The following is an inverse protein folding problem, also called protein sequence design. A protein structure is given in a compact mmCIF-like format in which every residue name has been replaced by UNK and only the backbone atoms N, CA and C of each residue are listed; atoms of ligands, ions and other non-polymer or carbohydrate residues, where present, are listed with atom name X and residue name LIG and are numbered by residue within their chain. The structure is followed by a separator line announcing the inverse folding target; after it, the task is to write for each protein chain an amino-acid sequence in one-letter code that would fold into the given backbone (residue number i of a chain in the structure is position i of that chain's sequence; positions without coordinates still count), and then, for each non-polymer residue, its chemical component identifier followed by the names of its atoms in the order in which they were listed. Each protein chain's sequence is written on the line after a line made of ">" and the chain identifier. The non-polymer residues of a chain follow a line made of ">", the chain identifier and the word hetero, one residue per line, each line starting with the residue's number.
data_IF_493434660273
#
_entry.id   IF_493434660273
#
_cell.length_a   1.000
_cell.length_b   1.000
_cell.length_c   1.000
_cell.angle_alpha   90.00
_cell.angle_beta   90.00
_cell.angle_gamma   90.00
#
_symmetry.space_group_name_H-M   'P 1'
#
loop_
_entity.id
_entity.type
_entity.pdbx_description
1 polymer ?
#
# COMPACT_ATOMS: atom_id res chain seq x y z
N UNK A 1 6.90 8.50 18.75
CA UNK A 1 6.85 9.97 19.52
C UNK A 1 8.08 10.84 19.05
N UNK A 2 8.68 10.48 20.01
CA UNK A 2 10.42 11.03 19.77
C UNK A 2 10.66 11.14 18.34
N UNK A 3 10.42 10.20 17.68
CA UNK A 3 10.74 10.54 15.88
C UNK A 3 10.31 12.15 15.23
N UNK A 4 9.26 12.33 15.68
CA UNK A 4 7.96 13.18 15.17
C UNK A 4 8.71 14.55 16.11
N UNK A 5 9.01 14.78 17.36
CA UNK A 5 10.11 15.53 17.98
C UNK A 5 11.34 16.32 17.44
N UNK A 6 11.63 15.57 16.98
CA UNK A 6 13.01 15.39 16.16
C UNK A 6 12.73 15.72 14.64
N UNK A 7 11.94 15.89 13.98
CA UNK A 7 11.63 16.25 12.36
C UNK A 7 11.86 17.82 12.18
N UNK A 8 11.93 18.77 13.20
CA UNK A 8 12.00 19.66 12.76
C UNK A 8 13.84 20.06 12.85
N UNK A 9 14.40 18.91 13.09
CA UNK A 9 15.95 19.22 13.62
C UNK A 9 16.86 18.07 12.04
N UNK A 10 15.77 17.90 11.15
CA UNK A 10 16.09 16.93 9.82
C UNK A 10 16.55 17.88 8.95
N UNK A 11 17.47 17.33 7.66
CA UNK A 11 18.04 18.22 6.66
C UNK A 11 16.83 18.44 5.79
N UNK A 12 15.96 16.98 6.13
CA UNK A 12 14.75 17.07 5.08
C UNK A 12 13.53 15.75 5.30
N UNK A 13 12.53 15.60 5.07
CA UNK A 13 11.32 14.89 5.65
C UNK A 13 11.03 14.26 4.27
N UNK A 14 11.11 13.10 4.01
CA UNK A 14 10.46 12.62 2.72
C UNK A 14 9.53 11.69 3.67
N UNK A 15 8.53 11.47 2.43
CA UNK A 15 6.86 10.84 2.75
C UNK A 15 6.80 10.18 1.27
N UNK A 16 6.45 8.89 1.70
CA UNK A 16 6.11 7.59 0.89
C UNK A 16 5.07 7.89 0.13
N UNK A 17 4.76 9.17 -0.57
CA UNK A 17 3.41 9.49 -1.38
C UNK A 17 3.73 10.30 -2.96
N UNK A 18 2.89 10.43 -3.53
CA UNK A 18 2.93 11.60 -4.43
C UNK A 18 1.67 12.87 -4.50
N UNK A 19 2.05 14.04 -4.95
CA UNK A 19 1.34 15.22 -4.94
C UNK A 19 -0.08 15.21 -5.32
N UNK A 20 -0.46 14.24 -6.61
CA UNK A 20 -1.79 13.95 -6.55
C UNK A 20 -3.03 13.19 -5.40
N UNK A 21 -2.45 12.48 -4.77
CA UNK A 21 -2.62 12.11 -3.48
C UNK A 21 -3.29 13.01 -2.17
N UNK A 22 -1.65 13.28 -1.77
CA UNK A 22 -2.24 14.03 -1.04
C UNK A 22 -1.39 15.29 -0.57
N UNK A 23 -1.70 16.12 -1.83
CA UNK A 23 -1.62 17.80 -1.91
C UNK A 23 -1.62 18.45 -0.70
N UNK A 24 -2.78 18.15 -0.13
CA UNK A 24 -3.53 19.42 0.91
C UNK A 24 -2.02 18.96 2.16
N UNK A 25 -1.93 17.50 2.37
CA UNK A 25 -1.10 17.12 3.89
C UNK A 25 0.46 17.53 3.18
N UNK A 26 0.60 17.56 1.94
CA UNK A 26 1.81 17.90 1.74
C UNK A 26 2.13 19.23 1.45
N UNK A 27 1.25 20.17 1.14
CA UNK A 27 1.38 21.90 1.50
C UNK A 27 1.55 21.92 2.86
N UNK A 28 0.57 21.16 3.64
CA UNK A 28 0.38 21.31 5.17
C UNK A 28 1.39 21.51 5.88
N UNK A 29 2.37 19.88 5.60
CA UNK A 29 3.47 19.45 6.17
C UNK A 29 4.96 20.61 5.46
N UNK A 30 5.11 21.03 5.00
CA UNK A 30 5.89 21.44 4.19
C UNK A 30 6.19 23.06 4.61
N UNK A 31 4.67 23.46 4.90
CA UNK A 31 4.48 25.46 6.36
C UNK A 31 5.02 24.85 7.37
N UNK A 32 5.22 23.43 7.74
CA UNK A 32 5.55 22.82 9.30
C UNK A 32 6.70 22.53 9.71
N UNK A 33 7.19 21.82 8.47
CA UNK A 33 8.67 21.20 8.81
C UNK A 33 9.92 21.48 7.53
N UNK A 34 11.20 20.95 7.95
CA UNK A 34 12.34 21.05 6.89
C UNK A 34 11.69 20.88 5.59
N UNK A 35 12.31 21.02 4.48
CA UNK A 35 12.08 20.82 3.05
C UNK A 35 11.36 19.15 2.81
N UNK A 36 10.15 19.20 2.72
CA UNK A 36 9.42 18.04 1.97
C UNK A 36 9.11 17.52 0.97
N UNK A 37 9.65 15.72 0.44
CA UNK A 37 9.49 14.99 -0.61
C UNK A 37 9.07 14.28 -0.38
N UNK A 38 7.82 14.65 -1.26
CA UNK A 38 6.44 13.15 -1.79
C UNK A 38 7.91 12.18 -2.76
N UNK A 39 8.01 11.28 -1.90
CA UNK A 39 8.67 10.29 -3.14
C UNK A 39 8.32 9.17 -3.37
N UNK A 40 7.07 8.91 -3.99
CA UNK A 40 6.36 7.38 -3.86
C UNK A 40 5.32 7.09 -5.54
N UNK A 41 5.01 6.08 -5.49
CA UNK A 41 5.53 5.11 -4.69
C UNK A 41 6.62 4.42 -4.98
N UNK A 42 7.59 3.87 -4.43
CA UNK A 42 8.92 3.61 -4.52
C UNK A 42 8.57 2.30 -5.37
N UNK A 43 7.76 1.29 -5.41
CA UNK A 43 7.69 0.90 -6.47
C UNK A 43 7.84 0.64 -7.66
N UNK A 44 6.85 1.72 -8.66
CA UNK A 44 6.84 2.57 -9.63
C UNK A 44 8.36 3.05 -10.26
N UNK A 45 8.93 3.86 -9.18
CA UNK A 45 10.09 4.78 -9.05
C UNK A 45 11.25 3.61 -9.10
N UNK A 46 11.32 2.24 -8.93
CA UNK A 46 12.34 1.33 -8.86
C UNK A 46 12.23 0.46 -9.92
N UNK A 47 11.26 0.61 -10.19
CA UNK A 47 11.00 -0.19 -11.97
C UNK A 47 10.91 0.74 -13.16
N UNK A 48 11.10 2.12 -13.12
CA UNK A 48 11.93 2.75 -14.02
C UNK A 48 13.48 2.82 -13.89
N UNK A 49 14.10 2.41 -12.75
CA UNK A 49 15.93 2.49 -13.21
C UNK A 49 15.84 1.67 -13.98
N UNK A 50 16.78 1.23 -15.22
CA UNK A 50 17.33 0.51 -16.37
C UNK A 50 18.25 -0.08 -15.43
N UNK A 51 19.07 -0.37 -14.16
CA UNK A 51 19.93 -1.17 -13.38
C UNK A 51 18.60 -2.06 -12.65
N UNK A 52 17.45 -1.82 -12.52
CA UNK A 52 16.60 -2.30 -11.64
C UNK A 52 16.83 -4.10 -11.48
N UNK A 53 17.04 -4.52 -12.99
CA UNK A 53 17.18 -5.95 -12.71
C UNK A 53 18.70 -6.93 -12.49
N UNK A 54 19.16 -5.68 -12.05
CA UNK A 54 20.35 -6.23 -11.72
C UNK A 54 20.22 -5.79 -9.91
N UNK A 55 19.45 -5.03 -9.62
CA UNK A 55 19.33 -4.96 -7.98
C UNK A 55 17.75 -5.86 -7.51
N UNK A 56 17.34 -6.82 -8.53
CA UNK A 56 16.62 -8.11 -7.99
C UNK A 56 17.26 -8.76 -6.85
N UNK A 57 18.56 -8.71 -6.89
CA UNK A 57 19.23 -9.45 -5.29
C UNK A 57 19.10 -8.23 -3.64
N UNK A 58 18.69 -7.25 -4.13
CA UNK A 58 18.47 -6.43 -3.21
C UNK A 58 17.02 -6.18 -2.36
N UNK A 59 16.14 -7.10 -2.88
CA UNK A 59 14.96 -7.69 -2.19
C UNK A 59 14.72 -7.98 -0.63
N UNK A 60 14.00 -7.00 -0.12
CA UNK A 60 14.01 -7.39 1.10
C UNK A 60 12.94 -8.67 1.55
N UNK A 61 12.61 -9.40 0.70
CA UNK A 61 12.04 -10.86 1.17
C UNK A 61 12.73 -11.83 1.54
N UNK A 62 12.27 -12.24 2.87
CA UNK A 62 12.21 -12.72 3.83
C UNK A 62 12.42 -14.22 3.50
N UNK A 63 11.50 -14.39 2.77
CA UNK A 63 11.12 -16.03 2.46
C UNK A 63 10.93 -16.15 0.57
N UNK A 64 11.65 -17.80 0.14
CA UNK A 64 11.81 -17.43 -1.12
C UNK A 64 10.32 -17.75 -1.49
N UNK A 65 10.06 -17.05 -2.71
CA UNK A 65 9.19 -16.82 -3.99
C UNK A 65 8.44 -17.58 -3.92
N UNK A 66 6.92 -18.28 -4.07
CA UNK A 66 6.27 -19.92 -3.89
C UNK A 66 6.01 -19.15 -5.55
N UNK A 67 6.46 -20.18 -6.68
CA UNK A 67 6.08 -19.68 -7.69
C UNK A 67 4.71 -20.69 -8.07
N UNK A 68 4.18 -21.84 -7.23
CA UNK A 68 2.73 -22.55 -7.29
C UNK A 68 1.52 -21.02 -7.28
N UNK A 69 2.06 -20.62 -6.56
CA UNK A 69 0.81 -19.23 -5.69
C UNK A 69 0.63 -18.93 -7.21
N UNK A 70 1.61 -18.28 -7.86
CA UNK A 70 1.76 -17.35 -8.71
C UNK A 70 1.36 -17.86 -10.49
N UNK A 71 1.84 -19.30 -10.60
CA UNK A 71 1.09 -20.13 -11.39
C UNK A 71 -0.48 -20.43 -11.45
N UNK A 72 -0.77 -20.62 -9.98
CA UNK A 72 -2.52 -20.58 -9.66
C UNK A 72 -2.96 -19.25 -9.83
N UNK A 73 -2.66 -18.60 -10.00
CA UNK A 73 -2.84 -16.84 -10.19
C UNK A 73 -2.58 -16.85 -11.68
N UNK A 74 -2.12 -16.82 -12.06
CA UNK A 74 -1.47 -16.74 -13.72
C UNK A 74 -2.88 -17.64 -14.49
N UNK A 75 -3.39 -17.96 -13.96
CA UNK A 75 -4.19 -19.54 -14.63
C UNK A 75 -5.75 -19.33 -14.45
N UNK A 76 -5.81 -17.92 -13.70
CA UNK A 76 -7.26 -17.26 -13.31
C UNK A 76 -8.17 -16.36 -14.14
N UNK A 77 -9.38 -15.92 -14.56
CA UNK A 77 -9.57 -14.78 -15.30
C UNK A 77 -9.11 -13.58 -14.34
N UNK A 78 -8.95 -12.64 -15.46
CA UNK A 78 -8.15 -11.14 -14.88
C UNK A 78 -9.44 -10.41 -13.61
N UNK A 79 -9.47 -9.90 -13.17
CA UNK A 79 -9.92 -9.23 -11.77
C UNK A 79 -10.85 -10.26 -11.16
N UNK A 80 -10.38 -11.55 -11.48
CA UNK A 80 -11.54 -12.19 -10.38
C UNK A 80 -11.11 -13.23 -9.42
N UNK A 81 -9.82 -12.63 -9.03
CA UNK A 81 -9.10 -13.56 -7.54
C UNK A 81 -9.19 -12.41 -6.79
N UNK A 82 -9.66 -12.78 -4.99
CA UNK A 82 -9.77 -11.95 -3.94
C UNK A 82 -7.90 -12.33 -3.38
N UNK A 83 -7.02 -10.79 -3.15
CA UNK A 83 -5.89 -11.30 -2.55
C UNK A 83 -6.07 -10.62 -1.32
N UNK A 84 -5.51 -12.19 -0.38
CA UNK A 84 -6.00 -11.56 1.03
C UNK A 84 -4.69 -11.65 2.32
N UNK A 85 -4.51 -10.62 2.84
CA UNK A 85 -2.94 -10.31 3.32
C UNK A 85 -3.90 -9.30 4.36
N UNK A 86 -3.04 -9.41 5.73
CA UNK A 86 -3.55 -8.55 6.85
C UNK A 86 -2.06 -7.81 6.90
N UNK A 87 -1.22 -7.78 6.59
CA UNK A 87 0.69 -7.86 6.93
C UNK A 87 1.13 -8.67 8.26
N UNK A 88 1.42 -8.13 8.99
CA UNK A 88 2.71 -8.62 10.20
C UNK A 88 2.66 -8.02 11.67
N UNK A 89 1.53 -6.69 11.77
CA UNK A 89 1.72 -6.37 13.11
C UNK A 89 0.54 -6.47 14.05
N UNK A 90 -0.68 -7.38 13.75
CA UNK A 90 -2.07 -6.85 13.84
C UNK A 90 -2.51 -8.35 15.19
N UNK A 91 -4.10 -7.65 15.16
CA UNK A 91 -4.42 -8.76 16.10
C UNK A 91 -5.74 -9.85 15.51
N UNK A 92 -5.76 -10.79 15.26
CA UNK A 92 -6.96 -11.79 14.56
C UNK A 92 -7.12 -12.56 16.14
N UNK A 93 -8.17 -13.05 16.48
CA UNK A 93 -8.57 -14.14 16.97
C UNK A 93 -8.66 -15.54 16.41
N UNK A 94 -8.58 -16.64 17.13
CA UNK A 94 -9.47 -17.84 16.35
C UNK A 94 -10.51 -17.54 15.88
N UNK A 95 -11.48 -16.90 16.80
CA UNK A 95 -13.21 -17.27 16.39
C UNK A 95 -13.20 -16.52 14.64
N UNK A 96 -12.82 -15.17 14.94
CA UNK A 96 -12.59 -13.85 13.87
C UNK A 96 -11.55 -14.56 12.79
N UNK A 97 -10.36 -15.35 12.61
CA UNK A 97 -10.26 -15.92 11.36
C UNK A 97 -10.92 -17.52 11.23
N UNK A 98 -12.10 -18.27 11.69
CA UNK A 98 -12.77 -18.77 11.04
C UNK A 98 -13.81 -18.11 10.55
N UNK A 99 -14.61 -16.86 11.37
CA UNK A 99 -15.82 -16.32 10.68
C UNK A 99 -15.46 -15.80 8.97
N UNK A 100 -13.58 -15.00 9.21
CA UNK A 100 -13.26 -15.02 7.84
C UNK A 100 -13.29 -15.72 6.97
N UNK A 101 -12.53 -16.92 7.01
CA UNK A 101 -12.31 -17.64 6.00
C UNK A 101 -13.67 -18.85 5.83
N UNK A 102 -14.74 -18.50 6.60
CA UNK A 102 -16.17 -19.05 6.05
C UNK A 102 -16.90 -18.00 5.23
N UNK A 103 -16.42 -17.08 5.68
CA UNK A 103 -17.19 -15.49 4.61
C UNK A 103 -16.74 -16.11 3.54
N UNK A 104 -14.98 -16.19 3.45
CA UNK A 104 -14.45 -16.07 2.00
C UNK A 104 -15.02 -17.39 0.86
N UNK A 105 -14.85 -18.30 2.01
CA UNK A 105 -15.61 -19.85 1.57
C UNK A 105 -16.90 -19.92 1.10
N UNK A 106 -17.67 -18.90 1.65
CA UNK A 106 -19.09 -18.85 1.31
C UNK A 106 -19.50 -18.05 -0.09
N UNK A 107 -18.06 -17.10 -0.32
CA UNK A 107 -18.82 -15.99 -1.08
C UNK A 107 -18.34 -16.84 -2.65
N UNK A 108 -17.94 -18.11 -2.88
CA UNK A 108 -17.71 -18.29 -4.43
C UNK A 108 -16.69 -18.32 -5.03
N UNK A 109 -15.88 -17.38 -4.73
CA UNK A 109 -14.32 -16.44 -5.26
C UNK A 109 -13.60 -16.58 -4.79
N UNK A 110 -12.76 -17.27 -6.01
CA UNK A 110 -11.52 -17.99 -5.64
C UNK A 110 -10.67 -16.90 -4.90
N UNK A 111 -9.77 -17.31 -4.00
CA UNK A 111 -9.12 -16.14 -3.28
C UNK A 111 -7.82 -16.58 -3.00
N UNK A 112 -6.95 -15.94 -3.10
CA UNK A 112 -5.01 -16.25 -2.63
C UNK A 112 -5.24 -15.41 -0.92
N UNK A 113 -5.10 -16.74 -0.02
CA UNK A 113 -4.78 -16.07 1.42
C UNK A 113 -3.28 -16.04 1.74
N UNK A 114 -2.80 -15.00 1.80
CA UNK A 114 -1.26 -14.67 2.31
C UNK A 114 -0.55 -15.06 3.80
N UNK A 115 -1.19 -16.45 4.37
CA UNK A 115 -0.61 -16.44 5.23
C UNK A 115 0.64 -17.02 5.72
N UNK A 116 1.64 -16.03 6.85
CA UNK A 116 3.11 -16.56 7.15
C UNK A 116 2.60 -17.31 7.68
N UNK A 117 4.24 -18.70 7.79
CA UNK A 117 4.35 -20.03 7.47
C UNK A 117 4.07 -20.28 8.86
N UNK A 118 3.04 -20.74 9.51
CA UNK A 118 3.26 -21.68 10.86
C UNK A 118 3.37 -21.43 12.51
N UNK A 119 3.77 -20.14 12.35
CA UNK A 119 3.61 -18.99 13.77
C UNK A 119 2.35 -18.29 13.67
N UNK A 120 2.13 -18.55 15.11
CA UNK A 120 0.29 -17.60 14.69
C UNK A 120 0.75 -16.39 14.96
N UNK A 121 1.36 -15.49 14.24
CA UNK A 121 1.37 -14.11 14.46
C UNK A 121 0.33 -13.38 13.83
N UNK A 122 -0.95 -13.30 14.30
CA UNK A 122 -1.74 -12.32 14.66
C UNK A 122 -1.59 -11.34 13.75
N UNK A 123 -3.15 -10.93 13.22
CA UNK A 123 -2.91 -9.42 12.46
C UNK A 123 -4.41 -9.31 11.84
N UNK A 124 -4.72 -7.69 12.70
CA UNK A 124 -6.32 -6.87 12.36
C UNK A 124 -5.82 -5.91 12.70
N UNK A 125 -6.83 -4.46 11.78
CA UNK A 125 -6.45 -3.01 11.81
C UNK A 125 -6.92 -2.66 13.47
N UNK A 126 -5.83 -2.21 14.42
CA UNK A 126 -5.85 -1.96 15.87
C UNK A 126 -4.75 -0.88 16.30
N UNK A 127 -4.01 -0.73 15.57
CA UNK A 127 -2.68 0.26 15.67
C UNK A 127 -1.90 0.54 15.03
N UNK A 128 -1.46 2.44 15.12
CA UNK A 128 -0.52 2.97 13.80
C UNK A 128 -1.60 3.36 13.15
N UNK A 129 -0.88 3.91 11.89
CA UNK A 129 -1.24 4.49 10.70
C UNK A 129 -2.50 3.92 10.35
N UNK A 130 -2.86 2.35 10.54
CA UNK A 130 -3.47 1.45 9.82
C UNK A 130 -5.15 2.01 9.86
N UNK A 131 -5.49 2.62 10.81
CA UNK A 131 -6.80 3.01 10.86
C UNK A 131 -6.98 4.75 10.22
N UNK A 132 -5.94 5.63 10.26
CA UNK A 132 -5.77 6.62 8.98
C UNK A 132 -6.23 6.12 7.10
N UNK A 133 -5.54 5.20 7.44
CA UNK A 133 -5.48 4.60 6.10
C UNK A 133 -6.00 3.74 5.50
N UNK A 134 -7.20 3.05 6.66
CA UNK A 134 -8.48 2.77 6.50
C UNK A 134 -9.51 3.73 5.78
N UNK A 135 -9.44 4.99 6.51
CA UNK A 135 -10.74 6.20 6.62
C UNK A 135 -10.20 7.08 4.74
N UNK A 136 -8.66 6.94 4.98
CA UNK A 136 -8.58 7.08 3.56
C UNK A 136 -8.83 6.62 1.95
N UNK A 137 -8.56 4.83 1.84
CA UNK A 137 -8.99 4.35 1.23
C UNK A 137 -10.49 4.01 1.20
N UNK A 138 -11.44 4.16 2.38
CA UNK A 138 -12.97 4.19 1.98
C UNK A 138 -13.35 5.33 1.94
N UNK A 139 -13.03 6.55 2.73
CA UNK A 139 -13.76 7.79 2.86
C UNK A 139 -13.28 9.03 1.79
N UNK A 140 -12.02 8.87 1.30
CA UNK A 140 -11.22 9.77 0.84
C UNK A 140 -11.01 9.49 -1.20
N UNK A 141 -10.50 8.61 -1.03
CA UNK A 141 -9.97 7.79 -2.27
C UNK A 141 -10.73 7.06 -2.64
N UNK A 142 -11.60 6.42 -1.83
CA UNK A 142 -13.04 5.68 -2.17
C UNK A 142 -12.52 4.54 -3.22
N UNK A 143 -11.38 3.66 -3.05
CA UNK A 143 -11.19 2.60 -3.51
C UNK A 143 -11.19 0.94 -2.46
N UNK A 144 -12.10 1.30 -1.01
CA UNK A 144 -12.15 -0.19 -0.15
C UNK A 144 -13.36 -0.11 0.44
N UNK A 145 -13.97 -1.17 0.84
CA UNK A 145 -14.53 -1.50 1.47
C UNK A 145 -14.09 -2.02 3.19
N UNK A 146 -14.76 -1.37 4.24
CA UNK A 146 -14.35 -1.82 5.85
C UNK A 146 -14.89 -2.74 5.78
N UNK A 147 -14.23 -3.43 6.58
CA UNK A 147 -15.42 -4.90 6.99
C UNK A 147 -15.32 -4.40 8.85
N UNK A 148 -16.23 -4.12 9.41
CA UNK A 148 -16.49 -4.69 11.01
C UNK A 148 -15.77 -4.76 11.92
N UNK A 149 -15.28 -4.43 12.73
CA UNK A 149 -14.90 -4.92 14.31
C UNK A 149 -14.94 -6.30 14.55
N UNK A 150 -16.39 -6.77 14.95
CA UNK A 150 -16.56 -7.88 15.16
C UNK A 150 -16.56 -9.27 14.17
N UNK A 151 -15.78 -8.90 12.51
CA UNK A 151 -15.91 -10.06 11.40
C UNK A 151 -16.90 -11.09 11.44
N UNK A 152 -17.70 -10.98 11.03
CA UNK A 152 -18.94 -12.09 10.58
C UNK A 152 -18.87 -12.07 9.22
N UNK A 153 -18.97 -13.87 9.36
CA UNK A 153 -19.20 -14.36 7.93
C UNK A 153 -19.80 -13.85 6.81
N UNK A 154 -21.07 -13.76 7.12
CA UNK A 154 -22.39 -12.95 6.33
C UNK A 154 -21.64 -11.56 5.97
N UNK A 155 -21.02 -11.03 6.70
CA UNK A 155 -20.83 -9.82 6.55
C UNK A 155 -19.32 -9.59 5.27
N UNK A 156 -18.57 -10.65 5.89
CA UNK A 156 -17.33 -10.68 5.04
C UNK A 156 -18.30 -11.26 3.43
N UNK A 157 -18.78 -12.32 3.10
CA UNK A 157 -19.45 -12.72 2.05
C UNK A 157 -19.75 -11.88 1.51
N UNK A 158 -20.73 -10.63 1.76
CA UNK A 158 -21.55 -9.75 1.44
C UNK A 158 -20.82 -8.54 0.96
N UNK A 159 -19.73 -8.45 1.57
CA UNK A 159 -18.37 -7.05 1.42
C UNK A 159 -17.26 -8.00 -0.03
N UNK A 160 -17.42 -9.26 0.28
CA UNK A 160 -16.65 -9.71 -1.21
C UNK A 160 -17.19 -9.64 -2.03
N UNK A 161 -19.10 -10.42 -2.12
CA UNK A 161 -19.64 -10.10 -3.38
C UNK A 161 -19.71 -9.00 -3.67
N UNK A 162 -19.94 -8.08 -3.33
CA UNK A 162 -20.48 -6.37 -3.46
C UNK A 162 -18.67 -5.84 -4.20
N UNK A 163 -17.53 -6.13 -3.41
CA UNK A 163 -16.71 -5.71 -4.22
C UNK A 163 -15.93 -6.94 -5.67
N UNK A 164 -16.91 -7.96 -5.68
CA UNK A 164 -16.49 -8.34 -7.08
C UNK A 164 -17.46 -8.53 -8.35
N UNK A 165 -18.69 -8.05 -8.16
CA UNK A 165 -19.86 -8.59 -8.76
C UNK A 165 -20.70 -6.99 -8.56
N UNK A 166 -20.71 -6.68 -7.45
CA UNK A 166 -22.01 -5.42 -7.47
C UNK A 166 -21.24 -3.86 -7.99
N UNK A 167 -21.84 -3.27 -7.87
CA UNK A 167 -21.91 -1.87 -8.44
C UNK A 167 -20.54 -1.28 -7.79
N UNK A 168 -20.24 -1.21 -6.25
CA UNK A 168 -19.69 -0.49 -5.52
C UNK A 168 -18.09 -0.88 -5.96
N UNK A 169 -18.49 -2.57 -6.07
CA UNK A 169 -17.06 -3.32 -6.66
C UNK A 169 -16.84 -2.48 -7.96
N UNK A 170 -17.28 -2.23 -8.97
CA UNK A 170 -16.90 -1.87 -10.30
C UNK A 170 -16.70 -0.38 -9.67
N UNK A 171 -17.41 0.38 -9.56
CA UNK A 171 -16.77 2.18 -8.88
C UNK A 171 -15.60 1.86 -8.49
N UNK A 172 -15.13 0.98 -7.37
CA UNK A 172 -13.81 0.71 -6.56
C UNK A 172 -13.10 0.81 -7.61
N UNK A 173 -12.76 -0.63 -8.28
CA UNK A 173 -12.35 -0.51 -9.85
C UNK A 173 -12.08 0.04 -10.52
N UNK A 174 -12.80 1.10 -10.67
CA UNK A 174 -12.51 2.42 -11.71
C UNK A 174 -11.66 3.26 -10.93
N UNK A 175 -11.87 3.49 -9.79
CA UNK A 175 -11.39 4.93 -9.22
C UNK A 175 -9.95 4.21 -8.76
N UNK A 176 -9.48 2.82 -8.72
CA UNK A 176 -8.05 2.25 -8.84
C UNK A 176 -7.62 2.31 -9.68
N UNK A 177 -8.17 2.16 -10.70
CA UNK A 177 -7.34 2.53 -12.20
C UNK A 177 -6.91 4.10 -12.30
N UNK A 178 -7.84 4.67 -11.83
CA UNK A 178 -7.71 6.16 -11.81
C UNK A 178 -6.27 6.81 -11.09
N UNK A 179 -6.52 6.19 -10.08
CA UNK A 179 -5.38 6.23 -8.81
C UNK A 179 -3.71 5.68 -9.55
N UNK A 180 -4.26 4.36 -9.81
CA UNK A 180 -2.80 3.80 -10.56
C UNK A 180 -2.34 5.06 -11.16
N UNK A 181 -2.95 5.42 -12.81
CA UNK A 181 -2.89 6.12 -13.13
C UNK A 181 -2.17 7.26 -13.28
N UNK A 182 -2.76 8.12 -11.80
CA UNK A 182 -1.83 9.34 -11.61
C UNK A 182 -0.56 8.79 -10.71
N UNK A 183 -0.32 7.59 -10.48
CA UNK A 183 0.94 7.57 -9.82
C UNK A 183 2.02 7.15 -10.74
N UNK A 184 1.64 6.64 -12.12
CA UNK A 184 2.22 6.11 -12.95
C UNK A 184 2.33 7.68 -13.45
N UNK A 185 1.94 8.38 -13.99
CA UNK A 185 2.28 9.38 -14.46
C UNK A 185 3.16 10.50 -13.42
N UNK A 186 2.49 10.55 -11.77
CA UNK A 186 4.13 11.31 -10.82
C UNK A 186 5.02 10.57 -10.51
N UNK A 187 5.04 9.02 -11.04
CA UNK A 187 6.51 8.35 -11.01
C UNK A 187 7.27 8.71 -12.80
N UNK A 188 6.72 9.03 -13.67
CA UNK A 188 7.48 9.42 -14.99
C UNK A 188 8.48 9.99 -14.92
N UNK A 189 9.09 10.22 -16.17
CA UNK A 189 10.32 11.05 -16.13
C UNK A 189 9.93 12.65 -15.74
N UNK A 190 8.94 13.52 -15.92
CA UNK A 190 8.42 14.60 -15.25
C UNK A 190 7.65 14.83 -14.10
N UNK A 191 7.59 13.82 -13.50
CA UNK A 191 6.05 13.24 -12.90
C UNK A 191 6.92 14.09 -11.41
N UNK A 192 5.87 14.29 -10.38
CA UNK A 192 5.94 14.83 -9.00
C UNK A 192 7.08 14.37 -8.25
N UNK A 193 7.06 12.58 -8.25
CA UNK A 193 7.89 11.92 -7.25
C UNK A 193 9.29 11.68 -7.69
N UNK A 194 9.15 11.59 -8.86
CA UNK A 194 10.76 11.81 -9.94
C UNK A 194 11.21 12.76 -9.62
N UNK A 195 10.40 14.37 -9.85
CA UNK A 195 11.39 15.65 -9.76
C UNK A 195 11.73 15.56 -8.16
N UNK A 196 10.72 15.06 -7.11
CA UNK A 196 11.25 15.44 -5.81
C UNK A 196 12.71 14.62 -5.45
N UNK A 197 12.58 13.65 -5.90
CA UNK A 197 14.20 12.75 -5.56
C UNK A 197 15.24 12.89 -6.44
N UNK A 198 15.05 13.74 -7.53
CA UNK A 198 16.10 14.42 -8.31
C UNK A 198 16.49 16.16 -6.97
N UNK A 199 15.19 16.83 -6.33
CA UNK A 199 15.70 17.55 -5.95
C UNK A 199 16.07 17.08 -4.76
N UNK A 200 16.09 15.92 -3.85
CA UNK A 200 16.47 15.42 -2.56
C UNK A 200 18.00 14.85 -2.73
N UNK A 201 17.98 13.89 -3.71
CA UNK A 201 19.66 13.82 -4.16
C UNK A 201 20.62 15.03 -4.17
N UNK A 202 20.26 16.65 -4.75
CA UNK A 202 21.01 17.62 -5.19
C UNK A 202 20.90 18.01 -4.56
N UNK A 203 19.99 18.52 -3.14
CA UNK A 203 20.07 19.51 -2.11
C UNK A 203 20.40 19.29 -1.30
N UNK A 204 20.66 17.99 -0.79
CA UNK A 204 20.41 17.18 0.38
C UNK A 204 21.79 16.03 0.63
N UNK A 205 21.51 15.39 -0.35
CA UNK A 205 22.70 13.73 -0.53
C UNK A 205 23.84 13.77 -1.50
N UNK A 206 23.83 14.88 -2.31
CA UNK A 206 25.55 15.34 -2.89
C UNK A 206 25.56 16.77 -2.79
N UNK A 207 25.23 17.16 -1.74
CA UNK A 207 25.89 18.42 -1.11
C UNK A 207 27.18 18.69 -0.42
N UNK A 208 27.28 17.33 0.19
CA UNK A 208 28.61 17.40 1.19
C UNK A 208 29.99 17.28 -0.07
N UNK A 209 30.16 17.33 -1.53
CA UNK A 209 31.07 17.13 -1.55
C UNK A 209 31.66 19.15 -2.63
N UNK A 210 30.94 19.89 -2.37
CA UNK A 210 31.18 21.25 -2.98
C UNK A 210 32.56 22.48 -2.48
N UNK A 211 32.74 21.79 -1.11
CA UNK A 211 33.77 23.03 -0.35
C UNK A 211 34.90 21.65 -0.08
N UNK A 212 35.76 22.00 -0.77
CA UNK A 212 37.56 21.40 -0.71
C UNK A 212 38.59 22.43 -1.40
#
# INVERSE_FOLDING_TARGET
>A
METAERSDKASAVIYHTFNPLESDILTTVSSTFPPVYGVGPLHLLLSKVPEYDQLKHIQSNLLKENAECIQWLDSQKPDSVIYVNYGCLAILTQQQLIEFAMGLANSKHPFLWAMTAGVPMLCWPSFGDQRTNCTYICDRWEIGLEIDSSVKREEVERLVKELMEGEKGKDIKKRAKEWKKLADEATGPNGSSSINLDKLINEVLIWEKADF
#
